data_IF_689263959891
#
_entry.id   IF_689263959891
#
_cell.length_a   1.000
_cell.length_b   1.000
_cell.length_c   1.000
_cell.angle_alpha   90.00
_cell.angle_beta   90.00
_cell.angle_gamma   90.00
#
_symmetry.space_group_name_H-M   'P 1'
#
loop_
_entity.id
_entity.type
_entity.pdbx_description
1 polymer ?
#
# COMPACT_ATOMS: atom_id res chain seq x y z
N UNK A 1 7.08 -20.05 9.61
CA UNK A 1 6.15 -18.66 8.95
C UNK A 1 4.91 -18.93 9.70
N UNK A 2 4.61 -18.09 10.53
CA UNK A 2 3.44 -18.40 11.46
C UNK A 2 2.17 -17.80 10.48
N UNK A 3 1.30 -18.81 10.09
CA UNK A 3 0.21 -18.39 9.05
C UNK A 3 -1.07 -17.68 10.13
N UNK A 4 -0.40 -16.53 9.79
CA UNK A 4 -1.16 -15.33 10.61
C UNK A 4 -2.98 -15.37 9.50
N UNK A 5 -2.99 -15.85 8.56
CA UNK A 5 -3.98 -16.02 7.93
C UNK A 5 -5.28 -16.75 8.53
N UNK A 6 -4.54 -18.28 9.36
CA UNK A 6 -5.68 -18.80 10.48
C UNK A 6 -5.55 -17.75 11.62
N UNK A 7 -5.06 -16.77 12.15
CA UNK A 7 -5.02 -16.00 13.13
C UNK A 7 -6.32 -14.99 12.94
N UNK A 8 -6.18 -14.21 11.17
CA UNK A 8 -7.34 -13.57 10.67
C UNK A 8 -8.49 -14.20 10.68
N UNK A 9 -8.52 -15.48 10.35
CA UNK A 9 -9.76 -16.04 10.15
C UNK A 9 -10.72 -16.70 11.04
N UNK A 10 -10.03 -16.36 12.81
CA UNK A 10 -10.52 -16.65 13.99
C UNK A 10 -10.73 -15.46 14.98
N UNK A 11 -9.89 -14.46 14.16
CA UNK A 11 -10.24 -12.80 14.39
C UNK A 11 -9.99 -11.77 13.25
N UNK A 12 -11.00 -11.64 12.36
CA UNK A 12 -11.11 -11.15 11.21
C UNK A 12 -10.84 -9.25 11.45
N UNK A 13 -11.14 -8.99 12.62
CA UNK A 13 -11.00 -7.66 13.23
C UNK A 13 -9.81 -6.95 13.80
N UNK A 14 -8.94 -7.76 13.95
CA UNK A 14 -7.91 -7.99 14.95
C UNK A 14 -6.69 -7.01 13.75
N UNK A 15 -6.45 -5.95 13.92
CA UNK A 15 -5.95 -4.88 13.43
C UNK A 15 -4.00 -5.67 12.76
N UNK A 16 -3.99 -5.75 14.48
CA UNK A 16 -2.55 -6.52 14.53
C UNK A 16 -2.26 -7.78 13.67
N UNK A 17 -3.19 -8.20 13.16
CA UNK A 17 -2.64 -9.53 12.65
C UNK A 17 -2.33 -9.54 10.91
N UNK A 18 -3.13 -8.08 10.46
CA UNK A 18 -2.91 -7.82 9.27
C UNK A 18 -1.15 -6.76 9.31
N UNK A 19 -1.45 -6.21 10.10
CA UNK A 19 0.37 -5.45 10.76
C UNK A 19 1.39 -6.53 10.75
N UNK A 20 1.06 -7.41 11.09
CA UNK A 20 2.11 -8.65 11.71
C UNK A 20 2.46 -9.70 10.02
N UNK A 21 1.43 -10.01 9.42
CA UNK A 21 1.52 -10.26 7.97
C UNK A 21 1.68 -8.92 7.16
N UNK A 22 1.30 -8.06 7.12
CA UNK A 22 2.03 -7.08 6.21
C UNK A 22 3.33 -7.21 6.54
N UNK A 23 4.11 -7.30 7.61
CA UNK A 23 5.24 -6.70 7.91
C UNK A 23 6.45 -8.14 7.12
N UNK A 24 5.96 -9.47 7.47
CA UNK A 24 6.30 -10.99 6.44
C UNK A 24 6.44 -10.23 5.23
N UNK A 25 5.57 -9.59 4.26
CA UNK A 25 5.11 -9.67 3.23
C UNK A 25 6.59 -8.20 3.07
N UNK A 26 6.29 -7.46 3.37
CA UNK A 26 7.76 -6.70 2.92
C UNK A 26 8.97 -7.13 3.05
N UNK A 27 9.07 -8.23 4.17
CA UNK A 27 10.39 -8.98 4.14
C UNK A 27 10.82 -9.54 2.98
N UNK A 28 9.81 -10.20 2.47
CA UNK A 28 9.74 -11.05 1.28
C UNK A 28 9.48 -9.93 0.01
N UNK A 29 9.71 -9.07 0.12
CA UNK A 29 9.72 -8.32 -1.30
C UNK A 29 8.27 -7.99 -1.62
N UNK A 30 6.87 -8.51 -0.64
CA UNK A 30 6.06 -8.49 -1.33
C UNK A 30 5.03 -7.04 -1.20
N UNK A 31 5.46 -6.26 -1.83
CA UNK A 31 4.55 -5.06 -1.87
C UNK A 31 3.00 -4.86 -2.31
N UNK A 32 2.87 -5.79 -3.10
CA UNK A 32 1.27 -6.05 -3.37
C UNK A 32 0.15 -6.52 -2.06
N UNK A 33 0.74 -7.92 -1.35
CA UNK A 33 0.21 -8.21 -0.69
C UNK A 33 0.83 -7.66 0.94
N UNK A 34 1.53 -7.02 1.07
CA UNK A 34 1.36 -6.21 2.13
C UNK A 34 0.72 -4.52 2.47
N UNK A 35 0.43 -4.55 1.01
CA UNK A 35 -0.49 -2.68 0.99
C UNK A 35 -2.00 -3.35 1.12
N UNK A 36 -2.35 -4.74 0.71
CA UNK A 36 -3.59 -5.07 0.49
C UNK A 36 -3.97 -4.94 2.56
N UNK A 37 -3.01 -6.19 2.98
CA UNK A 37 -3.33 -6.47 4.49
C UNK A 37 -3.00 -4.52 5.64
N UNK A 38 -2.44 -4.15 5.02
CA UNK A 38 -2.08 -2.28 5.46
C UNK A 38 -3.36 -1.65 5.35
N UNK A 39 -4.04 -1.81 4.14
CA UNK A 39 -5.32 -1.12 3.99
C UNK A 39 -6.08 -2.00 5.11
N UNK A 40 -6.27 -3.17 5.03
CA UNK A 40 -7.38 -3.76 5.66
C UNK A 40 -7.30 -3.31 7.12
N UNK A 41 -5.63 -3.21 7.54
CA UNK A 41 -5.63 -2.17 9.05
C UNK A 41 -6.19 -0.97 9.15
N UNK A 42 -5.90 -0.60 8.03
CA UNK A 42 -6.86 0.59 7.92
C UNK A 42 -8.29 1.02 7.64
N UNK A 43 -9.02 -0.04 7.74
CA UNK A 43 -10.04 -0.05 7.37
C UNK A 43 -11.03 -0.47 8.90
N UNK A 44 -10.10 -1.35 9.43
CA UNK A 44 -10.46 -1.59 10.88
C UNK A 44 -10.00 -0.68 11.80
N UNK A 45 -8.81 0.25 11.40
CA UNK A 45 -8.44 1.06 12.69
C UNK A 45 -7.95 1.98 11.71
N UNK A 46 -8.96 3.21 11.12
CA UNK A 46 -8.37 4.38 10.34
C UNK A 46 -7.26 5.30 10.99
N UNK A 47 -6.99 5.35 12.72
CA UNK A 47 -5.91 6.14 13.42
C UNK A 47 -5.05 5.58 13.52
N UNK A 48 -4.70 3.72 13.06
CA UNK A 48 -3.40 3.60 13.05
C UNK A 48 -2.70 3.94 12.54
N UNK A 49 -1.20 4.65 13.23
CA UNK A 49 0.19 5.57 12.66
C UNK A 49 1.09 4.66 12.06
N UNK A 50 0.92 2.99 12.87
CA UNK A 50 1.73 2.36 12.36
C UNK A 50 1.26 1.75 10.29
N UNK A 51 -0.02 1.40 10.66
CA UNK A 51 -0.52 1.23 9.08
C UNK A 51 -0.43 2.36 8.35
N UNK A 52 -0.55 3.40 8.82
CA UNK A 52 -0.17 4.97 7.66
C UNK A 52 1.29 4.85 7.61
N UNK A 53 1.93 4.92 8.17
CA UNK A 53 3.53 4.68 8.35
C UNK A 53 3.95 3.61 7.04
N UNK A 54 3.76 2.70 6.81
CA UNK A 54 3.65 1.49 6.18
C UNK A 54 3.35 1.06 5.00
N UNK A 55 1.82 2.00 4.80
CA UNK A 55 1.28 2.19 3.70
C UNK A 55 2.41 2.87 2.98
N UNK A 56 2.39 4.25 3.60
CA UNK A 56 3.33 5.33 2.72
C UNK A 56 4.20 4.93 2.18
N UNK A 57 5.59 4.17 3.11
CA UNK A 57 6.65 3.38 2.59
C UNK A 57 6.22 2.53 2.07
N UNK A 58 5.21 2.14 1.84
CA UNK A 58 4.94 0.45 0.31
C UNK A 58 4.71 1.35 -0.60
N UNK A 59 3.60 2.62 -0.71
CA UNK A 59 3.24 3.18 -1.73
C UNK A 59 4.54 3.65 -2.77
N UNK A 60 5.63 4.53 -1.89
CA UNK A 60 7.04 5.05 -2.16
C UNK A 60 7.87 4.18 -2.87
N UNK A 61 7.82 2.63 -2.21
CA UNK A 61 8.37 1.27 -2.84
C UNK A 61 7.54 0.75 -4.22
N UNK A 62 6.64 1.10 -4.48
CA UNK A 62 5.63 1.06 -5.26
C UNK A 62 6.05 1.94 -6.79
N UNK A 63 5.51 3.21 -6.28
CA UNK A 63 6.02 4.29 -7.14
C UNK A 63 7.81 4.05 -7.90
N UNK A 64 8.44 3.96 -7.00
CA UNK A 64 9.73 4.08 -7.85
C UNK A 64 10.14 2.10 -8.84
N UNK A 65 9.24 1.29 -8.77
CA UNK A 65 9.15 0.27 -9.44
C UNK A 65 8.45 0.22 -10.65
N UNK A 66 7.25 1.15 -10.84
CA UNK A 66 6.50 1.72 -11.35
C UNK A 66 7.15 2.30 -12.74
N UNK A 67 6.97 1.37 -13.99
CA UNK A 67 8.08 2.19 -14.57
C UNK A 67 7.58 4.31 -15.29
N UNK A 68 8.61 4.77 -15.21
CA UNK A 68 8.45 5.71 -15.61
C UNK A 68 7.52 6.33 -16.79
N UNK A 69 5.91 6.19 -16.53
CA UNK A 69 4.67 6.91 -17.46
C UNK A 69 5.08 8.59 -17.65
N UNK A 70 6.14 9.12 -18.97
CA UNK A 70 6.44 10.21 -18.79
C UNK A 70 5.41 10.93 -18.70
N UNK A 71 4.69 12.31 -17.95
CA UNK A 71 3.86 12.64 -17.85
C UNK A 71 3.63 13.22 -19.27
N UNK A 72 1.94 13.05 -19.45
CA UNK A 72 1.82 13.37 -20.88
C UNK A 72 2.42 15.17 -21.38
N UNK A 73 3.17 15.64 -22.27
CA UNK A 73 3.27 16.92 -22.01
C UNK A 73 2.39 17.83 -22.09
N UNK A 74 2.17 18.30 -21.22
CA UNK A 74 0.78 19.19 -21.66
C UNK A 74 1.19 19.97 -22.97
N UNK A 75 0.22 19.70 -23.42
CA UNK A 75 0.23 20.86 -25.00
C UNK A 75 0.00 22.26 -24.44
N UNK A 76 1.25 22.83 -24.83
CA UNK A 76 0.71 24.28 -24.70
C UNK A 76 0.10 24.80 -25.46
N UNK A 77 -1.03 25.09 -25.64
CA UNK A 77 -2.29 25.89 -26.22
C UNK A 77 -1.38 27.05 -26.71
N UNK A 78 -1.33 26.73 -28.26
CA UNK A 78 -1.02 27.95 -28.96
C UNK A 78 -2.18 28.72 -29.71
N UNK A 79 -2.60 29.90 -29.06
CA UNK A 79 -3.38 30.88 -29.67
C UNK A 79 -3.00 31.23 -30.71
N UNK A 80 -3.36 31.02 -32.09
CA UNK A 80 -3.16 31.90 -33.22
C UNK A 80 -4.69 32.23 -34.21
N UNK A 81 -5.45 33.41 -33.53
CA UNK A 81 -5.86 33.93 -34.82
C UNK A 81 -5.04 34.18 -35.75
N UNK A 82 -5.97 34.14 -37.16
CA UNK A 82 -6.35 35.64 -37.65
C UNK A 82 -8.18 36.33 -37.36
#
# INVERSE_FOLDING_TARGET
>A
MADYSEAIKLKPNEVKYYLLRSYIYETKNDVKNSLADTEKALKLDPKNQEAKARKDRLLARQATNAPFTPIPAASPAATGRP
#
